data_IF_397701824516
#
_entry.id   IF_397701824516
#
_cell.length_a   1.000
_cell.length_b   1.000
_cell.length_c   1.000
_cell.angle_alpha   90.00
_cell.angle_beta   90.00
_cell.angle_gamma   90.00
#
_symmetry.space_group_name_H-M   'P 1'
#
loop_
_entity.id
_entity.type
_entity.pdbx_description
1 polymer ?
#
# COMPACT_ATOMS: atom_id res chain seq x y z
N UNK A 1 33.39 -19.42 -17.37
CA UNK A 1 31.96 -19.39 -17.38
C UNK A 1 31.50 -19.04 -15.66
N UNK A 2 31.30 -17.93 -15.34
CA UNK A 2 30.77 -17.57 -14.03
C UNK A 2 29.72 -18.20 -13.82
N UNK A 3 29.51 -19.11 -12.63
CA UNK A 3 28.77 -20.26 -12.01
C UNK A 3 27.71 -19.36 -12.17
N UNK A 4 26.37 -18.42 -12.33
CA UNK A 4 25.29 -17.98 -11.48
C UNK A 4 25.36 -18.31 -10.15
N UNK A 5 25.32 -17.10 -9.15
CA UNK A 5 24.87 -17.16 -7.57
C UNK A 5 23.60 -17.98 -7.35
N UNK A 6 23.45 -19.09 -6.31
CA UNK A 6 22.15 -20.06 -6.43
C UNK A 6 21.83 -18.62 -5.54
N UNK A 7 20.39 -18.53 -6.22
CA UNK A 7 19.89 -17.71 -5.15
C UNK A 7 19.01 -18.54 -3.77
N UNK A 8 18.35 -17.78 -2.52
CA UNK A 8 18.10 -18.21 -1.79
C UNK A 8 16.69 -19.12 -1.90
N UNK A 9 16.01 -18.75 -3.26
CA UNK A 9 15.13 -19.62 -3.06
C UNK A 9 14.64 -20.29 -4.22
N UNK A 10 16.22 -20.65 -5.21
CA UNK A 10 17.09 -21.98 -6.26
C UNK A 10 16.85 -23.24 -5.76
N UNK A 11 16.61 -23.92 -6.26
CA UNK A 11 17.14 -25.63 -6.12
C UNK A 11 18.01 -25.41 -5.20
N UNK A 12 18.49 -25.97 -4.13
CA UNK A 12 19.47 -26.25 -3.80
C UNK A 12 20.82 -27.48 -4.11
N UNK A 13 21.93 -27.89 -4.07
CA UNK A 13 22.04 -28.62 -4.35
C UNK A 13 22.11 -30.03 -3.99
N UNK A 14 21.46 -30.40 -2.46
CA UNK A 14 21.14 -31.86 -2.06
C UNK A 14 19.82 -31.80 -1.80
N UNK A 15 19.10 -30.80 -1.98
CA UNK A 15 17.83 -30.90 -2.49
C UNK A 15 16.68 -31.39 -3.68
N UNK A 16 16.26 -32.70 -3.04
CA UNK A 16 15.59 -33.49 -3.81
C UNK A 16 14.58 -32.52 -5.01
N UNK A 17 14.46 -33.03 -6.02
CA UNK A 17 13.38 -32.34 -6.99
C UNK A 17 11.99 -32.63 -6.40
N UNK A 18 11.67 -33.23 -5.94
CA UNK A 18 10.10 -33.09 -5.21
C UNK A 18 10.20 -32.30 -4.00
N UNK A 19 10.89 -32.36 -3.15
CA UNK A 19 11.35 -31.39 -1.91
C UNK A 19 11.27 -29.66 -2.84
N UNK A 20 11.95 -29.52 -3.69
CA UNK A 20 11.85 -28.49 -4.47
C UNK A 20 10.54 -27.96 -5.06
N UNK A 21 10.08 -29.19 -5.79
CA UNK A 21 8.51 -28.60 -6.14
C UNK A 21 7.36 -28.14 -5.59
N UNK A 22 7.76 -29.14 -4.08
CA UNK A 22 6.57 -28.48 -3.55
C UNK A 22 6.95 -27.21 -2.36
N UNK A 23 7.81 -26.78 -2.49
CA UNK A 23 8.88 -25.57 -2.39
C UNK A 23 7.99 -24.43 -3.34
N UNK A 24 8.35 -24.82 -4.68
CA UNK A 24 8.16 -23.60 -5.72
C UNK A 24 6.20 -23.60 -5.62
N UNK A 25 5.54 -24.67 -5.57
CA UNK A 25 3.95 -24.55 -5.00
C UNK A 25 3.93 -23.59 -3.54
N UNK A 26 4.58 -24.04 -2.72
CA UNK A 26 4.66 -22.89 -1.27
C UNK A 26 5.01 -21.26 -1.79
N UNK A 27 6.02 -21.09 -2.56
CA UNK A 27 6.31 -19.88 -2.66
C UNK A 27 5.01 -19.48 -3.63
N UNK A 28 4.81 -20.05 -4.52
CA UNK A 28 3.67 -19.39 -5.65
C UNK A 28 2.11 -18.99 -5.27
N UNK A 29 2.04 -19.86 -4.12
CA UNK A 29 0.86 -19.27 -3.14
C UNK A 29 0.52 -17.78 -2.77
N UNK A 30 1.94 -16.66 -2.49
CA UNK A 30 2.10 -15.79 -2.57
C UNK A 30 2.00 -15.60 -0.80
N UNK A 31 1.51 -14.53 -0.62
CA UNK A 31 0.57 -13.98 0.79
C UNK A 31 -0.34 -14.60 1.53
N UNK A 32 -0.80 -15.30 1.07
CA UNK A 32 -1.85 -16.82 1.20
C UNK A 32 -1.52 -17.99 1.62
N UNK A 33 -0.05 -18.18 1.59
CA UNK A 33 0.65 -19.27 1.70
C UNK A 33 0.77 -20.19 3.08
N UNK A 34 0.54 -21.67 2.93
CA UNK A 34 0.46 -22.13 4.18
C UNK A 34 0.77 -23.58 4.09
N UNK A 35 1.50 -24.38 4.54
CA UNK A 35 1.75 -25.40 4.20
C UNK A 35 0.57 -26.75 4.30
N UNK A 36 -0.83 -25.89 4.44
CA UNK A 36 -1.50 -26.51 4.85
C UNK A 36 -2.67 -26.57 3.48
N UNK A 37 -2.22 -25.55 2.88
CA UNK A 37 -2.76 -25.13 1.64
C UNK A 37 -1.88 -26.36 0.47
N UNK A 38 -0.86 -26.25 0.45
CA UNK A 38 0.56 -27.23 -0.19
C UNK A 38 0.00 -28.37 0.13
N UNK A 39 -0.37 -28.98 1.16
CA UNK A 39 -0.73 -30.57 1.34
C UNK A 39 -2.10 -30.67 0.44
N UNK A 40 -2.66 -29.58 0.65
CA UNK A 40 -4.35 -30.20 -0.36
C UNK A 40 -3.73 -30.09 -1.93
N UNK A 41 -3.09 -29.34 -2.12
CA UNK A 41 -2.43 -29.36 -3.71
C UNK A 41 -1.92 -30.51 -3.91
N UNK A 42 -0.74 -31.10 -3.31
CA UNK A 42 0.15 -32.28 -3.76
C UNK A 42 -0.26 -33.13 -3.52
N UNK A 43 -1.48 -33.55 -2.56
CA UNK A 43 -2.04 -34.56 -1.77
C UNK A 43 -1.15 -35.24 -1.17
N UNK A 44 -0.68 -34.60 -0.03
CA UNK A 44 0.71 -35.11 0.63
C UNK A 44 -0.35 -34.99 2.28
N UNK A 45 0.69 -35.70 3.07
CA UNK A 45 0.61 -35.21 4.73
C UNK A 45 0.61 -33.58 4.44
N UNK A 46 0.05 -33.21 5.87
CA UNK A 46 0.65 -31.69 6.17
C UNK A 46 1.97 -31.99 7.15
N UNK A 47 1.86 -33.09 8.21
CA UNK A 47 3.02 -33.63 8.75
C UNK A 47 4.30 -33.90 7.70
N UNK A 48 4.45 -34.53 6.95
CA UNK A 48 5.51 -34.67 5.88
C UNK A 48 5.64 -33.34 5.62
N UNK A 49 4.88 -32.48 5.23
CA UNK A 49 5.00 -31.50 4.34
C UNK A 49 5.70 -30.36 5.68
N UNK A 50 5.27 -30.27 6.75
CA UNK A 50 5.81 -29.30 7.87
C UNK A 50 7.45 -29.54 7.92
N UNK A 51 7.36 -31.25 8.08
CA UNK A 51 9.02 -31.80 7.77
C UNK A 51 10.02 -31.05 6.84
N UNK A 52 9.84 -31.36 5.73
CA UNK A 52 10.08 -30.86 4.53
C UNK A 52 10.33 -29.54 4.75
N UNK A 53 9.27 -28.38 5.05
CA UNK A 53 9.12 -26.90 5.30
C UNK A 53 10.41 -26.57 6.08
N UNK A 54 10.44 -26.83 7.65
CA UNK A 54 11.59 -26.89 8.23
C UNK A 54 13.15 -27.22 8.17
N UNK A 55 12.44 -28.53 6.89
CA UNK A 55 14.24 -28.79 6.26
C UNK A 55 15.31 -27.82 5.40
N UNK A 56 14.01 -27.56 4.77
CA UNK A 56 14.46 -26.96 3.44
C UNK A 56 13.92 -25.53 3.22
N UNK A 57 13.72 -24.55 4.79
CA UNK A 57 14.09 -23.50 5.12
C UNK A 57 12.79 -22.45 4.51
N UNK A 58 11.57 -23.51 3.83
CA UNK A 58 10.51 -22.57 3.36
C UNK A 58 10.13 -20.93 3.58
N UNK A 59 9.86 -20.82 4.59
CA UNK A 59 9.62 -19.52 5.25
C UNK A 59 10.82 -18.66 5.04
N UNK A 60 11.78 -18.76 5.35
CA UNK A 60 12.96 -17.99 4.84
C UNK A 60 13.41 -17.44 3.35
N UNK A 61 13.13 -18.52 2.75
CA UNK A 61 13.44 -18.64 1.10
C UNK A 61 12.10 -18.09 0.45
N UNK A 62 10.57 -17.83 0.93
CA UNK A 62 9.78 -17.54 0.24
C UNK A 62 9.34 -15.79 0.87
N UNK A 63 10.47 -15.73 1.56
CA UNK A 63 10.74 -14.35 2.44
C UNK A 63 11.55 -13.46 0.87
N UNK A 64 13.02 -14.02 1.08
CA UNK A 64 13.50 -13.65 -0.19
C UNK A 64 13.00 -13.28 -1.75
N UNK A 65 12.23 -14.23 -1.91
CA UNK A 65 11.67 -14.24 -2.59
C UNK A 65 10.85 -12.91 -3.36
N UNK A 66 9.93 -12.49 -1.84
CA UNK A 66 8.80 -11.63 -1.76
C UNK A 66 9.54 -10.47 -1.61
N UNK A 67 10.68 -10.45 -1.16
CA UNK A 67 11.35 -8.66 -0.94
C UNK A 67 11.95 -8.56 -2.17
N UNK A 68 12.39 -10.00 -3.62
CA UNK A 68 13.17 -9.68 -4.75
C UNK A 68 12.16 -8.87 -5.37
N UNK A 69 10.68 -9.54 -5.22
CA UNK A 69 9.42 -9.45 -6.33
C UNK A 69 9.50 -7.78 -5.78
N UNK A 70 9.20 -7.71 -4.26
CA UNK A 70 8.71 -6.34 -4.10
C UNK A 70 9.60 -5.36 -4.45
N UNK A 71 11.15 -5.57 -4.84
CA UNK A 71 11.67 -4.42 -5.11
C UNK A 71 11.46 -4.35 -6.49
N UNK A 72 11.71 -5.41 -7.66
CA UNK A 72 11.53 -5.45 -8.98
C UNK A 72 10.33 -4.61 -9.18
N UNK A 73 8.54 -5.01 -8.60
CA UNK A 73 7.83 -4.16 -8.37
C UNK A 73 7.96 -2.80 -8.77
N UNK A 74 8.89 -2.54 -7.57
CA UNK A 74 9.16 -0.94 -7.24
C UNK A 74 10.01 -0.38 -8.20
N UNK A 75 10.88 -0.84 -9.01
CA UNK A 75 11.60 -0.71 -9.71
C UNK A 75 10.82 -0.56 -10.89
N UNK A 76 10.05 -1.09 -11.09
CA UNK A 76 9.18 -1.43 -12.31
C UNK A 76 7.92 0.11 -12.79
N UNK A 77 7.54 0.21 -11.32
CA UNK A 77 6.37 1.38 -10.87
C UNK A 77 7.84 2.39 -10.90
N UNK A 78 8.48 2.78 -10.46
CA UNK A 78 9.41 3.99 -11.14
C UNK A 78 9.46 4.15 -12.14
N UNK A 79 10.09 3.54 -12.88
CA UNK A 79 10.08 3.61 -14.30
C UNK A 79 8.86 3.91 -14.94
N UNK A 80 7.63 3.36 -14.84
CA UNK A 80 6.53 3.68 -14.94
C UNK A 80 6.10 5.10 -14.92
N UNK A 81 6.43 5.42 -13.51
CA UNK A 81 6.07 7.32 -13.17
C UNK A 81 7.02 8.20 -13.98
N UNK A 82 8.36 7.90 -14.27
CA UNK A 82 9.17 8.74 -15.01
C UNK A 82 8.19 8.38 -16.38
N UNK A 83 8.32 7.61 -16.81
CA UNK A 83 7.50 7.90 -18.35
C UNK A 83 6.26 8.40 -18.41
N UNK A 84 5.53 8.21 -17.41
CA UNK A 84 4.23 9.25 -17.15
C UNK A 84 4.54 11.07 -16.90
N UNK A 85 5.27 11.34 -16.54
CA UNK A 85 6.15 12.46 -15.78
C UNK A 85 6.58 13.06 -17.83
N UNK A 86 7.30 12.69 -17.78
CA UNK A 86 8.16 12.47 -19.30
C UNK A 86 6.71 13.17 -20.52
N UNK A 87 5.76 12.26 -20.33
CA UNK A 87 4.84 12.22 -21.28
C UNK A 87 4.02 13.31 -21.19
N UNK A 88 3.69 13.42 -19.70
CA UNK A 88 2.69 14.87 -19.07
C UNK A 88 3.63 16.10 -19.76
N UNK A 89 4.59 15.95 -19.47
CA UNK A 89 5.36 17.20 -19.53
C UNK A 89 5.09 17.56 -21.17
N UNK A 90 5.89 16.76 -21.84
CA UNK A 90 5.58 16.86 -23.35
C UNK A 90 4.19 17.40 -23.55
N UNK A 91 3.61 17.07 -23.22
CA UNK A 91 1.74 17.12 -23.65
C UNK A 91 1.49 18.53 -23.00
N UNK A 92 1.84 19.18 -21.77
CA UNK A 92 1.99 20.29 -21.31
C UNK A 92 2.65 21.25 -22.20
N UNK A 93 4.12 21.23 -22.36
CA UNK A 93 4.51 22.44 -23.02
C UNK A 93 3.95 22.37 -24.60
N UNK A 94 3.20 21.37 -25.08
CA UNK A 94 2.56 21.27 -26.63
C UNK A 94 1.26 22.46 -26.22
N UNK A 95 0.48 22.12 -25.57
CA UNK A 95 -0.76 23.08 -25.08
C UNK A 95 -0.33 24.40 -24.30
N UNK A 96 0.79 24.64 -23.71
CA UNK A 96 1.30 26.07 -23.89
C UNK A 96 1.51 26.72 -24.92
N UNK A 97 2.26 25.97 -25.91
CA UNK A 97 2.47 26.64 -26.94
C UNK A 97 1.28 27.12 -27.66
N UNK A 98 0.34 26.20 -27.99
CA UNK A 98 -0.63 26.74 -28.53
C UNK A 98 -1.42 27.61 -27.57
N UNK A 99 -1.83 27.80 -26.50
CA UNK A 99 -2.08 28.72 -25.85
C UNK A 99 -1.28 29.78 -26.24
N UNK A 100 -0.20 29.92 -26.14
CA UNK A 100 0.66 31.28 -26.61
C UNK A 100 0.66 31.78 -27.86
N UNK A 101 0.53 31.00 -28.93
CA UNK A 101 0.21 31.04 -30.65
C UNK A 101 -1.44 31.00 -30.62
N UNK A 102 -1.80 30.96 -29.69
CA UNK A 102 -3.77 31.71 -29.90
C UNK A 102 -3.67 32.90 -29.29
N UNK A 103 -2.60 33.10 -28.06
CA UNK A 103 -2.83 34.71 -27.19
C UNK A 103 -1.91 35.84 -28.14
N UNK A 104 -0.99 35.23 -29.18
CA UNK A 104 -0.41 36.23 -30.51
C UNK A 104 -1.51 37.11 -31.11
N UNK A 105 -2.34 35.91 -31.33
CA UNK A 105 -3.71 36.29 -32.48
C UNK A 105 -4.93 36.40 -31.41
N UNK A 106 -4.90 37.27 -30.28
CA UNK A 106 -6.16 37.27 -29.62
C UNK A 106 -5.98 39.03 -29.74
N UNK A 107 -6.70 39.53 -29.87
CA UNK A 107 -7.28 40.97 -29.40
C UNK A 107 -6.81 40.96 -28.20
N UNK A 108 -6.03 41.99 -27.21
CA UNK A 108 -6.14 41.88 -26.28
C UNK A 108 -6.72 43.12 -25.75
N UNK A 109 -7.71 43.18 -25.81
CA UNK A 109 -8.75 44.18 -25.59
C UNK A 109 -10.01 43.49 -25.25
N UNK A 110 -10.31 41.94 -25.69
CA UNK A 110 -10.89 40.96 -25.17
C UNK A 110 -10.75 40.11 -24.25
N UNK A 111 -9.42 40.04 -23.36
CA UNK A 111 -8.71 39.33 -22.42
C UNK A 111 -9.52 39.96 -20.88
N UNK A 112 -10.51 39.50 -20.43
CA UNK A 112 -10.32 39.48 -18.44
C UNK A 112 -9.10 39.63 -18.27
N UNK A 113 -9.04 40.14 -17.19
CA UNK A 113 -7.57 40.03 -16.16
C UNK A 113 -8.21 38.33 -15.79
N UNK A 114 -9.26 38.11 -15.30
CA UNK A 114 -9.63 36.76 -15.08
C UNK A 114 -9.63 35.88 -15.60
N UNK A 115 -9.15 36.10 -17.46
CA UNK A 115 -8.60 34.69 -17.78
C UNK A 115 -6.94 34.74 -18.16
N UNK A 116 -6.39 35.65 -17.83
CA UNK A 116 -4.94 35.99 -17.41
C UNK A 116 -4.60 35.17 -16.45
N UNK A 117 -5.42 35.24 -15.12
CA UNK A 117 -5.35 34.73 -14.24
C UNK A 117 -5.44 33.08 -13.61
N UNK A 118 -6.78 32.65 -14.79
CA UNK A 118 -6.76 31.45 -14.94
C UNK A 118 -5.45 30.51 -15.48
N UNK A 119 -5.34 31.08 -17.00
CA UNK A 119 -4.40 30.24 -17.48
C UNK A 119 -2.83 30.39 -16.99
N UNK A 120 -2.71 31.72 -16.46
CA UNK A 120 -1.55 31.28 -14.96
C UNK A 120 -1.35 30.26 -14.00
N UNK A 121 -2.24 30.54 -13.54
CA UNK A 121 -2.84 29.03 -12.28
C UNK A 121 -2.68 27.74 -12.93
N UNK A 122 -3.43 27.43 -14.28
CA UNK A 122 -3.13 26.55 -14.85
C UNK A 122 -1.68 25.75 -15.16
N UNK A 123 -1.33 26.63 -15.84
CA UNK A 123 -0.18 26.75 -16.64
C UNK A 123 1.20 26.01 -15.28
N UNK A 124 0.89 27.30 -14.26
CA UNK A 124 1.73 26.78 -12.89
C UNK A 124 1.57 25.45 -12.27
N UNK A 125 0.02 24.89 -11.89
CA UNK A 125 -0.22 24.12 -11.56
C UNK A 125 0.19 22.66 -12.52
N UNK A 126 0.05 22.44 -13.46
CA UNK A 126 0.91 21.87 -14.81
C UNK A 126 2.19 21.46 -14.48
N UNK A 127 2.89 22.60 -14.64
CA UNK A 127 4.22 22.24 -14.30
C UNK A 127 4.87 22.17 -12.71
N UNK A 128 4.42 22.06 -11.69
CA UNK A 128 4.52 21.73 -9.98
C UNK A 128 4.05 20.33 -10.04
N UNK A 129 2.76 19.53 -11.19
CA UNK A 129 2.35 18.54 -11.21
C UNK A 129 3.51 17.72 -11.90
N UNK A 130 4.16 18.18 -13.21
CA UNK A 130 4.74 17.29 -13.74
C UNK A 130 6.26 17.38 -13.36
N UNK A 131 6.77 18.45 -12.13
CA UNK A 131 7.73 17.87 -11.68
C UNK A 131 7.73 17.47 -9.93
N UNK A 132 6.44 16.81 -9.63
CA UNK A 132 6.30 16.01 -8.79
C UNK A 132 6.18 17.46 -7.31
N UNK A 133 6.13 18.20 -7.85
CA UNK A 133 5.61 19.50 -6.52
C UNK A 133 3.89 19.24 -6.00
N UNK A 134 3.74 19.12 -4.75
CA UNK A 134 2.32 18.99 -4.72
C UNK A 134 1.52 20.26 -5.10
N UNK A 135 0.12 20.10 -5.48
CA UNK A 135 -0.19 21.41 -6.20
C UNK A 135 -1.41 21.69 -5.02
N UNK A 136 -0.94 21.78 -4.47
CA UNK A 136 -1.35 22.05 -2.77
C UNK A 136 -0.78 21.50 -1.60
N UNK A 137 -0.42 22.63 -0.60
CA UNK A 137 0.98 22.34 0.34
C UNK A 137 0.01 22.00 1.60
N UNK A 138 -0.67 21.15 1.30
CA UNK A 138 -1.08 20.05 2.25
C UNK A 138 -0.40 18.87 2.63
N UNK A 139 0.71 19.41 2.98
CA UNK A 139 1.79 18.44 3.62
C UNK A 139 0.78 18.16 4.69
N UNK A 140 0.49 16.79 4.95
CA UNK A 140 0.55 15.83 5.79
C UNK A 140 1.36 15.46 6.86
N UNK A 141 2.31 16.83 7.42
CA UNK A 141 3.35 16.44 7.91
C UNK A 141 2.84 17.39 9.55
N UNK A 142 3.40 16.94 10.53
CA UNK A 142 3.49 17.06 12.14
C UNK A 142 3.66 18.33 12.15
N UNK A 143 3.07 18.92 13.35
CA UNK A 143 3.69 20.65 13.44
C UNK A 143 5.06 20.92 12.94
N UNK A 144 5.33 21.96 12.11
CA UNK A 144 6.62 22.76 11.99
C UNK A 144 6.58 21.84 10.67
N UNK A 145 6.39 20.64 9.73
CA UNK A 145 6.86 20.21 8.56
C UNK A 145 7.69 18.74 8.56
N UNK A 146 7.75 18.30 10.18
CA UNK A 146 8.40 16.73 9.97
C UNK A 146 7.50 15.86 9.61
N UNK A 147 8.07 14.68 9.25
CA UNK A 147 7.09 13.34 8.97
C UNK A 147 6.73 13.31 10.08
N UNK A 148 5.63 12.38 10.19
CA UNK A 148 4.86 12.08 11.22
C UNK A 148 5.55 10.43 11.57
N UNK A 149 6.45 10.48 12.94
CA UNK A 149 6.84 9.01 13.49
C UNK A 149 5.69 8.83 13.84
N UNK A 150 4.66 7.67 13.40
CA UNK A 150 3.75 6.74 14.28
C UNK A 150 4.72 5.77 14.72
N UNK A 151 5.22 6.22 16.28
CA UNK A 151 5.53 5.12 17.14
C UNK A 151 4.39 3.89 17.48
N UNK A 152 3.98 3.42 16.43
CA UNK A 152 3.37 2.36 17.21
C UNK A 152 3.09 1.66 18.24
N UNK A 153 4.14 1.03 18.38
CA UNK A 153 5.06 0.56 18.98
C UNK A 153 4.48 -0.06 20.46
N UNK A 154 4.73 1.75 21.29
CA UNK A 154 4.73 1.78 22.81
C UNK A 154 3.34 2.34 23.27
N UNK A 155 2.18 2.49 22.62
CA UNK A 155 0.82 3.10 23.07
C UNK A 155 0.16 1.84 23.87
N UNK A 156 -0.40 1.71 24.79
CA UNK A 156 -1.60 0.56 25.65
C UNK A 156 -2.59 0.95 24.51
N UNK A 157 -3.48 -0.35 24.76
CA UNK A 157 -4.57 -0.53 23.63
C UNK A 157 -5.60 0.57 24.44
N UNK A 158 -5.93 1.30 25.42
CA UNK A 158 -6.60 2.66 25.75
C UNK A 158 -6.15 3.85 25.29
N UNK A 159 -4.23 4.04 25.44
CA UNK A 159 -4.13 4.97 24.60
C UNK A 159 -4.32 4.98 23.38
N UNK A 160 -4.18 3.84 22.39
CA UNK A 160 -4.62 4.06 20.63
C UNK A 160 -6.30 4.60 20.43
N UNK A 161 -6.77 3.73 21.37
CA UNK A 161 -8.44 3.85 21.26
C UNK A 161 -8.62 5.37 21.43
N UNK A 162 -8.30 6.17 22.76
CA UNK A 162 -7.82 7.78 22.85
C UNK A 162 -7.75 8.27 21.15
N UNK A 163 -6.71 7.95 21.23
CA UNK A 163 -5.83 8.45 20.03
C UNK A 163 -6.52 8.99 18.79
N UNK A 164 -7.17 7.11 18.14
CA UNK A 164 -7.89 7.28 17.04
C UNK A 164 -9.39 8.12 17.15
N UNK A 165 -9.96 8.09 18.43
CA UNK A 165 -10.71 9.12 18.82
C UNK A 165 -11.11 10.32 18.44
N UNK A 166 -9.87 10.92 18.95
CA UNK A 166 -9.03 12.26 18.77
C UNK A 166 -8.97 12.90 17.39
N UNK A 167 -7.67 11.64 16.65
CA UNK A 167 -7.88 11.99 15.39
C UNK A 167 -9.32 12.07 14.43
N UNK A 168 -10.13 10.98 14.94
CA UNK A 168 -11.43 11.24 13.70
C UNK A 168 -12.07 12.34 14.42
N UNK A 169 -11.65 12.90 15.70
CA UNK A 169 -12.52 13.98 15.87
C UNK A 169 -12.41 15.52 15.03
N UNK A 170 -10.96 15.21 15.20
CA UNK A 170 -10.16 16.49 14.08
C UNK A 170 -10.56 16.14 12.81
N UNK A 171 -10.24 15.28 12.26
CA UNK A 171 -10.97 14.96 10.68
C UNK A 171 -12.40 15.10 10.46
N UNK A 172 -13.44 15.12 11.56
CA UNK A 172 -14.47 15.13 11.06
C UNK A 172 -14.92 16.86 11.34
N UNK A 173 -14.10 17.68 12.55
CA UNK A 173 -14.57 18.66 12.35
C UNK A 173 -13.99 19.35 11.10
N UNK A 174 -12.57 19.13 10.51
CA UNK A 174 -11.94 19.36 9.42
C UNK A 174 -12.74 19.41 8.05
N UNK A 175 -13.48 18.60 8.19
CA UNK A 175 -14.21 17.95 6.82
C UNK A 175 -15.55 18.59 6.64
N UNK A 176 -15.81 19.51 7.72
CA UNK A 176 -17.40 20.46 7.80
C UNK A 176 -17.87 19.68 7.43
N UNK A 177 -19.15 18.19 8.30
CA UNK A 177 -20.06 17.92 8.50
C UNK A 177 -21.13 16.95 7.75
N UNK A 178 -20.61 16.25 7.09
CA UNK A 178 -20.90 14.74 6.79
C UNK A 178 -20.03 13.60 6.91
N UNK A 179 -20.58 12.97 7.35
CA UNK A 179 -20.58 11.18 7.81
C UNK A 179 -21.51 10.23 7.60
N UNK A 180 -21.55 9.48 6.48
CA UNK A 180 -22.94 8.63 6.80
C UNK A 180 -22.45 7.44 7.96
N UNK A 181 -23.28 7.39 7.96
CA UNK A 181 -23.94 6.59 9.78
C UNK A 181 -24.10 5.49 9.40
N UNK A 182 -23.25 4.61 9.65
CA UNK A 182 -23.45 3.05 9.02
C UNK A 182 -23.29 2.13 11.02
N UNK A 183 -24.58 2.02 10.86
CA UNK A 183 -24.96 0.98 11.86
C UNK A 183 -24.73 -0.58 10.66
N UNK A 184 -24.10 -1.37 11.21
CA UNK A 184 -24.34 -2.68 11.95
C UNK A 184 -23.10 -3.79 12.20
N UNK A 185 -22.92 -3.86 13.25
CA UNK A 185 -23.57 -5.58 13.51
C UNK A 185 -23.15 -6.01 14.92
N UNK A 186 -24.04 -6.94 15.20
CA UNK A 186 -24.49 -7.28 16.86
C UNK A 186 -23.78 -8.74 16.30
N UNK A 187 -22.94 -9.48 17.44
CA UNK A 187 -23.19 -11.06 17.69
C UNK A 187 -22.14 -11.63 18.34
N UNK A 188 -21.83 -12.25 19.28
CA UNK A 188 -21.49 -13.12 20.43
C UNK A 188 -22.38 -13.11 21.89
N UNK A 189 -22.69 -13.98 21.90
CA UNK A 189 -23.97 -14.10 23.43
C UNK A 189 -23.04 -15.31 23.78
N UNK A 190 -23.06 -15.46 25.10
CA UNK A 190 -23.37 -16.92 25.38
C UNK A 190 -24.00 -16.61 27.22
N UNK A 191 -24.94 -16.71 27.27
CA UNK A 191 -26.70 -17.54 28.01
C UNK A 191 -26.72 -17.23 29.52
N UNK A 192 -27.47 -17.77 29.98
CA UNK A 192 -27.83 -17.57 31.04
C UNK A 192 -27.48 -18.85 32.64
N UNK A 193 -27.19 -18.18 33.42
CA UNK A 193 -27.03 -19.07 35.01
C UNK A 193 -28.17 -19.18 35.48
N UNK A 194 -28.95 -20.32 35.31
CA UNK A 194 -30.26 -20.55 36.56
C UNK A 194 -29.96 -22.00 37.20
N UNK A 195 -29.98 -22.18 38.75
CA UNK A 195 -30.52 -22.78 39.45
C UNK A 195 -29.13 -23.84 40.64
N UNK A 196 -29.75 -22.58 42.00
CA UNK A 196 -30.24 -23.05 42.82
C UNK A 196 -29.41 -24.57 43.40
N UNK A 197 -29.02 -23.81 44.73
CA UNK A 197 -28.73 -24.94 45.99
C UNK A 197 -28.02 -24.43 47.22
N UNK A 198 -28.80 -24.52 48.38
CA UNK A 198 -27.99 -24.30 49.60
C UNK A 198 -28.11 -23.74 50.32
N UNK A 199 -28.60 -23.33 51.68
CA UNK A 199 -28.72 -23.25 52.90
C UNK A 199 -29.07 -22.19 53.79
N UNK A 200 -29.41 -21.84 54.64
CA UNK A 200 -29.32 -21.81 55.81
C UNK A 200 -29.60 -19.91 56.37
N UNK A 201 -30.43 -19.55 57.11
CA UNK A 201 -31.38 -19.68 58.53
C UNK A 201 -32.56 -18.98 58.98
#
# INVERSE_FOLDING_TARGET
MSEAAVLPWDRHKREPEAAYAYFAVYRDLGRTRTVAKVATEVNKSRDYLHKIAAAWRWVQRAQAFDREQDRMYGEALAERRREMAERHARLASALQSKVVARLQSLDASKLTPGDIARWLEVTTRLERLALGLPDSATAVSGPGGAPIEVEIGAMGEADRSAFFRALVAEASARAGGDLPSNSSDEGAGEKPSVEDEGEQH
#
